data_IF_634569539344
#
_entry.id   IF_634569539344
#
_cell.length_a   1.000
_cell.length_b   1.000
_cell.length_c   1.000
_cell.angle_alpha   90.00
_cell.angle_beta   90.00
_cell.angle_gamma   90.00
#
_symmetry.space_group_name_H-M   'P 1'
#
loop_
_entity.id
_entity.type
_entity.pdbx_description
1 polymer ?
#
# COMPACT_ATOMS: atom_id res chain seq x y z
N UNK A 1 -17.04 31.26 19.64
CA UNK A 1 -16.01 32.04 19.02
C UNK A 1 -15.24 31.27 17.86
N UNK A 2 -15.97 31.93 16.89
CA UNK A 2 -15.40 31.63 15.58
C UNK A 2 -14.07 31.80 14.37
N UNK A 3 -12.96 30.50 15.04
CA UNK A 3 -12.17 30.47 14.38
C UNK A 3 -12.67 30.22 12.12
N UNK A 4 -12.98 31.10 11.76
CA UNK A 4 -12.58 31.17 10.69
C UNK A 4 -11.51 30.51 9.77
N UNK A 5 -11.28 29.04 9.88
CA UNK A 5 -10.19 28.70 9.19
C UNK A 5 -10.07 29.12 7.52
N UNK A 6 -9.42 29.69 7.27
CA UNK A 6 -9.26 30.48 5.96
C UNK A 6 -8.86 29.48 5.04
N UNK A 7 -9.46 29.63 4.35
CA UNK A 7 -9.09 28.95 2.59
C UNK A 7 -7.21 28.88 2.57
N UNK A 8 -6.96 30.60 2.58
CA UNK A 8 -5.39 30.90 2.39
C UNK A 8 -4.77 30.31 3.35
N UNK A 9 -5.19 29.38 4.70
CA UNK A 9 -3.65 28.79 5.36
C UNK A 9 -3.58 27.55 4.44
N UNK A 10 -4.45 26.84 4.10
CA UNK A 10 -4.27 25.59 3.18
C UNK A 10 -3.43 25.79 1.87
N UNK A 11 -4.08 26.67 1.09
CA UNK A 11 -2.99 27.23 0.04
C UNK A 11 -2.30 27.99 0.21
N UNK A 12 -1.97 27.97 1.59
CA UNK A 12 -0.50 28.70 1.88
C UNK A 12 0.63 27.56 2.09
N UNK A 13 -0.03 26.74 2.80
CA UNK A 13 0.88 25.09 3.31
C UNK A 13 1.59 24.71 1.88
N UNK A 14 0.39 24.72 0.68
CA UNK A 14 0.47 23.60 -0.26
C UNK A 14 1.66 24.83 -1.07
N UNK A 15 1.49 26.06 -1.20
CA UNK A 15 2.71 26.92 -1.67
C UNK A 15 4.02 26.88 -0.94
N UNK A 16 3.75 26.91 0.16
CA UNK A 16 5.54 26.59 1.06
C UNK A 16 5.83 25.30 0.93
N UNK A 17 5.00 24.63 0.58
CA UNK A 17 5.25 23.00 0.46
C UNK A 17 5.96 22.97 -0.78
N UNK A 18 5.17 24.08 -1.74
CA UNK A 18 6.41 23.72 -3.66
C UNK A 18 7.60 24.38 -3.34
N UNK A 19 7.42 25.59 -2.35
CA UNK A 19 8.81 26.30 -2.40
C UNK A 19 9.99 25.56 -1.49
N UNK A 20 9.24 24.54 -0.51
CA UNK A 20 10.24 23.60 0.08
C UNK A 20 11.40 22.90 -1.03
N UNK A 21 9.82 22.30 -1.53
CA UNK A 21 10.79 21.31 -2.82
C UNK A 21 11.42 21.77 -3.82
N UNK A 22 11.25 23.29 -4.34
CA UNK A 22 12.00 24.27 -4.85
C UNK A 22 13.45 24.61 -4.56
N UNK A 23 13.19 24.79 -2.95
CA UNK A 23 14.40 25.01 -2.43
C UNK A 23 15.63 23.87 -2.36
N UNK A 24 14.66 22.61 -2.00
CA UNK A 24 15.67 21.23 -1.80
C UNK A 24 16.30 21.04 -3.42
N UNK A 25 15.42 21.33 -4.11
CA UNK A 25 16.00 20.92 -5.64
C UNK A 25 17.40 21.98 -5.94
N UNK A 26 17.04 23.23 -5.83
CA UNK A 26 18.36 24.25 -5.91
C UNK A 26 20.03 23.75 -5.59
N UNK A 27 19.54 23.24 -4.04
CA UNK A 27 20.43 22.83 -2.95
C UNK A 27 21.00 21.69 -3.72
N UNK A 28 20.30 20.91 -4.63
CA UNK A 28 20.74 19.34 -5.21
C UNK A 28 21.46 20.09 -6.64
N UNK A 29 20.61 20.75 -6.87
CA UNK A 29 21.90 21.65 -8.52
C UNK A 29 23.13 22.16 -7.91
N UNK A 30 23.49 23.37 -6.76
CA UNK A 30 24.61 23.84 -6.53
C UNK A 30 25.49 22.20 -6.08
N UNK A 31 25.10 21.03 -5.66
CA UNK A 31 26.30 19.65 -5.13
C UNK A 31 26.46 19.22 -6.27
N UNK A 32 25.71 19.07 -7.84
CA UNK A 32 26.01 18.51 -8.93
C UNK A 32 26.89 19.36 -9.92
N UNK A 33 26.81 20.63 -9.52
CA UNK A 33 28.18 21.29 -10.29
C UNK A 33 29.40 21.10 -9.48
N UNK A 34 29.24 21.00 -8.43
CA UNK A 34 30.63 20.57 -7.43
C UNK A 34 31.34 19.42 -7.84
N UNK A 35 30.33 18.27 -8.75
CA UNK A 35 31.07 17.45 -8.92
C UNK A 35 31.25 16.96 -10.17
N UNK A 36 30.77 17.91 -11.22
CA UNK A 36 31.64 17.94 -12.31
C UNK A 36 32.92 18.69 -12.73
N UNK A 37 33.66 19.29 -11.26
CA UNK A 37 34.58 20.21 -11.39
C UNK A 37 35.52 19.55 -10.81
N UNK A 38 35.73 17.90 -10.46
CA UNK A 38 37.02 17.73 -10.21
C UNK A 38 37.30 16.01 -9.98
N UNK A 39 38.14 15.63 -11.16
CA UNK A 39 38.30 14.23 -11.23
C UNK A 39 38.62 13.48 -10.26
N UNK A 40 37.11 12.72 -9.56
CA UNK A 40 37.54 11.44 -8.95
C UNK A 40 36.22 10.88 -9.40
N UNK A 41 35.66 11.29 -10.16
CA UNK A 41 33.99 10.44 -10.83
C UNK A 41 33.96 8.72 -10.22
N UNK A 42 35.04 7.94 -10.07
CA UNK A 42 34.57 6.83 -9.97
C UNK A 42 34.79 6.21 -8.44
N UNK A 43 34.45 7.92 -7.67
CA UNK A 43 34.35 7.15 -6.05
C UNK A 43 32.87 7.52 -5.70
N UNK A 44 32.37 8.49 -6.47
CA UNK A 44 30.83 9.13 -6.42
C UNK A 44 30.09 8.41 -6.58
N UNK A 45 30.20 7.78 -6.91
CA UNK A 45 28.97 6.57 -7.39
C UNK A 45 28.14 5.73 -6.51
N UNK A 46 28.81 6.01 -5.34
CA UNK A 46 27.98 5.21 -4.35
C UNK A 46 27.88 6.12 -2.43
N UNK A 47 27.76 6.90 -2.79
CA UNK A 47 27.54 7.77 -1.74
C UNK A 47 25.83 7.96 -1.78
N UNK A 48 24.99 7.11 -1.10
CA UNK A 48 23.97 6.88 -1.01
C UNK A 48 23.00 8.08 -0.40
N UNK A 49 22.60 9.11 -0.99
CA UNK A 49 22.41 10.00 0.28
C UNK A 49 21.90 10.20 1.87
N UNK A 50 22.93 10.59 2.47
CA UNK A 50 22.59 10.54 3.75
C UNK A 50 21.14 11.20 4.14
N UNK A 51 20.99 12.38 3.65
CA UNK A 51 19.37 13.69 3.36
C UNK A 51 18.42 12.34 3.72
N UNK A 52 18.67 11.22 2.76
CA UNK A 52 16.90 10.50 3.00
C UNK A 52 16.47 10.42 3.84
N UNK A 53 17.27 9.76 4.99
CA UNK A 53 16.70 9.53 6.55
C UNK A 53 15.97 10.89 7.66
N UNK A 54 17.11 12.37 7.12
CA UNK A 54 16.64 13.22 7.73
C UNK A 54 15.15 13.51 7.12
N UNK A 55 14.98 13.52 5.60
CA UNK A 55 13.61 13.95 5.23
C UNK A 55 12.37 12.83 5.42
N UNK A 56 12.36 11.44 5.80
CA UNK A 56 11.48 10.88 6.24
C UNK A 56 11.39 11.37 7.62
N UNK A 57 12.14 11.22 8.79
CA UNK A 57 11.63 12.11 9.82
C UNK A 57 11.53 13.32 10.41
N UNK A 58 11.59 14.41 9.10
CA UNK A 58 11.07 15.10 9.13
C UNK A 58 9.46 15.31 9.06
N UNK A 59 9.14 14.62 7.84
CA UNK A 59 7.71 14.22 7.29
C UNK A 59 7.01 13.29 8.22
N UNK A 60 8.25 12.25 9.16
CA UNK A 60 6.93 11.86 9.96
C UNK A 60 6.51 12.38 11.32
N UNK A 61 7.04 13.46 11.71
CA UNK A 61 7.16 14.86 12.73
C UNK A 61 5.98 15.15 11.92
N UNK A 62 6.03 15.87 10.53
CA UNK A 62 4.54 16.52 10.47
C UNK A 62 3.33 15.64 10.12
N UNK A 63 3.52 14.65 10.09
CA UNK A 63 2.98 13.72 9.98
C UNK A 63 1.96 13.48 11.54
N UNK A 64 3.24 13.51 12.41
CA UNK A 64 2.31 13.42 13.95
C UNK A 64 1.97 14.68 14.52
N UNK A 65 2.63 15.90 13.93
CA UNK A 65 1.74 16.89 14.14
C UNK A 65 0.14 17.11 13.92
N UNK A 66 0.20 16.57 12.66
CA UNK A 66 -1.39 16.57 11.80
C UNK A 66 -2.24 15.84 12.50
N UNK A 67 -1.64 14.80 12.85
CA UNK A 67 -2.38 13.87 14.23
C UNK A 67 -2.68 14.06 15.10
N UNK A 68 -1.50 14.73 15.73
CA UNK A 68 -2.25 15.74 17.22
C UNK A 68 -2.95 16.65 16.83
N UNK A 69 -2.92 17.48 16.05
CA UNK A 69 -3.83 18.53 15.60
C UNK A 69 -5.63 17.73 15.43
N UNK A 70 -5.74 16.78 14.28
CA UNK A 70 -7.10 16.43 13.83
C UNK A 70 -7.21 15.12 15.35
N UNK A 71 -6.45 14.43 15.76
CA UNK A 71 -7.17 13.65 17.56
C UNK A 71 -7.40 14.75 18.24
N UNK A 72 -7.01 16.28 18.31
CA UNK A 72 -7.49 17.01 19.04
C UNK A 72 -8.73 17.78 18.65
N UNK A 73 -9.14 17.74 17.45
CA UNK A 73 -9.91 18.52 16.75
C UNK A 73 -11.17 18.81 17.51
N UNK A 74 -11.84 19.37 17.74
CA UNK A 74 -13.31 19.61 18.41
C UNK A 74 -14.13 19.18 17.56
N UNK A 75 -14.58 18.79 16.26
CA UNK A 75 -15.33 18.02 15.40
C UNK A 75 -15.44 16.85 15.52
N UNK A 76 -16.08 16.09 16.48
CA UNK A 76 -16.19 14.49 16.71
C UNK A 76 -15.73 13.70 14.89
N UNK A 77 -16.82 14.79 14.42
CA UNK A 77 -16.87 13.80 12.67
C UNK A 77 -15.80 13.50 12.17
N UNK A 78 -14.93 14.97 11.95
CA UNK A 78 -13.74 14.83 11.41
C UNK A 78 -12.59 14.20 12.24
N UNK A 79 -12.55 14.02 13.92
CA UNK A 79 -11.95 12.88 14.74
C UNK A 79 -12.14 11.61 14.27
N UNK A 80 -13.49 11.11 14.20
CA UNK A 80 -13.67 9.88 14.15
C UNK A 80 -12.99 9.22 12.68
N UNK A 81 -13.64 9.81 11.76
CA UNK A 81 -12.82 10.24 10.25
C UNK A 81 -11.16 9.84 10.11
N UNK A 82 -10.52 10.74 10.83
CA UNK A 82 -9.20 10.63 10.99
C UNK A 82 -8.78 9.24 11.64
N UNK A 83 -9.26 9.05 12.69
CA UNK A 83 -8.87 8.01 12.89
C UNK A 83 -8.71 6.34 12.43
N UNK A 84 -9.87 6.67 11.57
CA UNK A 84 -10.45 5.44 10.64
C UNK A 84 -9.42 5.70 9.42
N UNK A 85 -9.01 6.60 8.98
CA UNK A 85 -7.82 6.85 7.69
C UNK A 85 -6.68 6.01 8.69
N UNK A 86 -6.34 6.48 9.61
CA UNK A 86 -4.67 5.97 10.80
C UNK A 86 -5.16 4.39 10.71
N UNK A 87 -6.03 4.03 11.13
CA UNK A 87 -6.04 3.21 11.15
C UNK A 87 -5.95 1.91 10.05
N UNK A 88 -6.46 2.10 8.49
CA UNK A 88 -6.68 1.73 7.63
C UNK A 88 -5.18 1.94 6.68
N UNK A 89 -4.70 3.17 7.34
CA UNK A 89 -2.94 3.45 7.15
C UNK A 89 -1.99 2.13 7.77
N UNK A 90 -2.12 2.34 9.46
CA UNK A 90 -1.24 1.49 10.32
C UNK A 90 -1.98 -0.34 9.58
N UNK A 91 -3.07 -0.76 9.07
CA UNK A 91 -3.09 -1.77 9.34
C UNK A 91 -2.68 -2.21 7.40
N UNK A 92 -2.48 -1.36 6.49
CA UNK A 92 -1.70 -1.38 5.50
C UNK A 92 -0.36 -1.77 5.84
N UNK A 93 0.46 -1.06 6.89
CA UNK A 93 1.87 -1.37 7.01
C UNK A 93 2.37 -2.68 7.42
N UNK A 94 1.12 -3.22 8.45
CA UNK A 94 1.45 -4.30 9.29
C UNK A 94 1.18 -5.50 8.26
N UNK A 95 -0.06 -5.27 7.13
CA UNK A 95 -0.02 -6.09 6.02
C UNK A 95 1.48 -6.25 5.35
N UNK A 96 1.54 -5.42 5.58
CA UNK A 96 3.01 -5.33 4.20
C UNK A 96 4.22 -6.03 5.33
N UNK A 97 4.26 -5.82 6.40
CA UNK A 97 5.37 -6.45 7.38
C UNK A 97 4.63 -8.11 7.51
N UNK A 98 3.55 -8.77 7.80
CA UNK A 98 3.38 -9.36 7.34
C UNK A 98 3.83 -10.71 6.71
N UNK A 99 3.05 -9.60 5.31
CA UNK A 99 3.59 -10.02 3.53
C UNK A 99 5.30 -10.20 3.43
N UNK A 100 5.84 -9.34 3.94
CA UNK A 100 7.12 -9.51 3.94
C UNK A 100 7.62 -10.70 4.77
N UNK A 101 7.57 -11.00 5.86
CA UNK A 101 7.75 -11.77 6.98
C UNK A 101 7.80 -13.34 6.42
N UNK A 102 6.27 -13.39 5.90
CA UNK A 102 5.71 -14.70 5.35
C UNK A 102 6.87 -15.55 3.87
N UNK A 103 6.92 -13.91 3.21
CA UNK A 103 7.15 -14.42 1.67
C UNK A 103 9.26 -14.02 1.54
N UNK A 104 9.36 -12.95 1.86
CA UNK A 104 10.68 -12.42 1.51
C UNK A 104 11.64 -13.33 3.03
N UNK A 105 11.19 -13.65 3.53
CA UNK A 105 11.78 -14.24 5.48
C UNK A 105 11.87 -16.20 4.86
N UNK A 106 10.42 -16.09 5.51
CA UNK A 106 9.91 -17.52 5.39
C UNK A 106 10.28 -18.80 4.28
N UNK A 107 9.04 -17.78 3.29
CA UNK A 107 9.87 -18.73 1.77
C UNK A 107 10.82 -18.76 1.08
N UNK A 108 11.37 -17.65 0.72
CA UNK A 108 12.70 -17.38 0.21
C UNK A 108 13.97 -17.92 0.80
N UNK A 109 14.00 -17.59 2.22
CA UNK A 109 15.17 -18.42 3.56
C UNK A 109 14.62 -19.47 3.51
N UNK A 110 13.71 -20.64 3.06
CA UNK A 110 13.73 -21.94 3.21
C UNK A 110 13.73 -22.32 1.64
N UNK A 111 13.51 -21.58 0.32
CA UNK A 111 14.04 -22.19 -0.62
C UNK A 111 15.41 -21.74 -1.04
N UNK A 112 16.24 -21.08 -0.21
CA UNK A 112 17.40 -20.50 -0.35
C UNK A 112 18.43 -21.41 0.40
N UNK A 113 17.85 -21.97 1.81
CA UNK A 113 18.32 -22.98 2.20
C UNK A 113 18.45 -24.23 1.43
N UNK A 114 17.32 -24.68 1.13
CA UNK A 114 17.63 -25.56 0.09
C UNK A 114 18.54 -26.01 -1.14
N UNK A 115 18.66 -24.77 -1.36
CA UNK A 115 20.06 -24.75 -2.70
C UNK A 115 19.09 -24.80 -3.59
N UNK A 116 18.05 -24.36 -3.72
CA UNK A 116 17.26 -24.81 -5.05
C UNK A 116 17.75 -23.60 -6.17
N UNK A 117 17.68 -24.23 -7.51
CA UNK A 117 18.06 -23.55 -8.67
C UNK A 117 17.14 -22.58 -9.07
N UNK A 118 17.56 -21.95 -9.91
CA UNK A 118 16.84 -19.83 -9.72
C UNK A 118 15.45 -20.55 -10.66
N UNK A 119 15.60 -21.26 -11.85
CA UNK A 119 13.88 -21.55 -12.66
C UNK A 119 13.11 -22.20 -11.30
N UNK A 120 13.68 -23.27 -10.51
CA UNK A 120 12.77 -24.43 -9.55
C UNK A 120 12.46 -23.03 -8.22
N UNK A 121 13.49 -22.16 -8.32
CA UNK A 121 12.93 -21.42 -7.41
C UNK A 121 11.61 -20.22 -7.41
N UNK A 122 11.33 -20.28 -8.48
CA UNK A 122 10.90 -18.60 -9.32
C UNK A 122 9.26 -20.13 -9.11
N UNK A 123 9.36 -21.10 -9.42
CA UNK A 123 8.14 -21.94 -10.13
C UNK A 123 7.69 -22.57 -8.13
N UNK A 124 8.39 -22.85 -7.50
CA UNK A 124 8.32 -22.84 -5.90
C UNK A 124 7.57 -21.59 -5.13
N UNK A 125 8.24 -20.71 -5.38
CA UNK A 125 7.19 -19.15 -5.16
C UNK A 125 6.45 -19.29 -5.79
N UNK A 126 5.64 -19.05 -6.94
CA UNK A 126 4.57 -19.20 -7.79
C UNK A 126 3.23 -20.24 -7.17
N UNK A 127 3.62 -21.46 -6.81
CA UNK A 127 3.09 -22.25 -6.70
C UNK A 127 2.63 -21.66 -5.08
N UNK A 128 3.44 -21.66 -3.83
CA UNK A 128 3.66 -20.68 -2.55
C UNK A 128 2.74 -20.15 -2.82
N UNK A 129 2.95 -18.86 -3.58
CA UNK A 129 1.92 -18.08 -3.26
C UNK A 129 0.50 -17.99 -3.41
N UNK A 130 0.22 -18.84 -4.64
CA UNK A 130 -1.33 -19.54 -5.26
C UNK A 130 -1.56 -20.08 -4.17
N UNK A 131 -1.37 -20.89 -3.46
CA UNK A 131 -1.46 -21.60 -2.02
C UNK A 131 -1.93 -20.52 -0.94
N UNK A 132 -1.01 -19.72 -0.87
CA UNK A 132 -1.25 -18.76 0.74
C UNK A 132 -2.14 -17.74 -0.04
N UNK A 133 -2.51 -17.30 -1.42
CA UNK A 133 -3.56 -16.56 -1.15
C UNK A 133 -4.72 -16.78 -1.41
N UNK A 134 -5.56 -18.14 -1.59
CA UNK A 134 -6.57 -18.81 -0.62
C UNK A 134 -6.94 -18.98 0.58
N UNK A 135 -5.38 -19.10 1.76
CA UNK A 135 -5.21 -19.46 2.83
C UNK A 135 -5.87 -18.31 3.33
N UNK A 136 -4.98 -17.07 2.66
CA UNK A 136 -6.00 -15.71 3.33
C UNK A 136 -7.19 -15.22 3.31
N UNK A 137 -8.06 -15.68 2.60
CA UNK A 137 -9.31 -15.18 2.20
C UNK A 137 -10.07 -16.30 3.73
N UNK A 138 -9.44 -17.61 3.51
CA UNK A 138 -10.32 -18.41 4.68
C UNK A 138 -10.02 -17.66 6.51
N UNK A 139 -8.23 -17.07 6.10
CA UNK A 139 -8.23 -16.30 7.49
C UNK A 139 -8.59 -15.17 7.86
N UNK A 140 -9.33 -14.53 7.15
CA UNK A 140 -9.83 -12.88 7.01
C UNK A 140 -11.28 -13.72 8.21
N UNK A 141 -12.06 -14.59 7.52
CA UNK A 141 -13.02 -15.03 8.00
C UNK A 141 -12.66 -15.73 9.78
N UNK A 142 -11.48 -16.13 9.44
CA UNK A 142 -10.59 -16.93 10.91
C UNK A 142 -10.41 -16.02 11.91
N UNK A 143 -9.71 -15.04 11.48
CA UNK A 143 -9.43 -14.04 12.52
C UNK A 143 -10.46 -13.24 12.94
N UNK A 144 -11.67 -12.45 12.24
CA UNK A 144 -12.28 -11.68 12.22
C UNK A 144 -13.11 -12.66 13.29
N UNK A 145 -13.46 -13.73 12.87
CA UNK A 145 -13.71 -14.78 14.21
C UNK A 145 -13.32 -14.76 15.51
N UNK A 146 -12.46 -15.41 15.72
CA UNK A 146 -11.63 -15.52 16.68
C UNK A 146 -11.32 -14.13 17.89
N UNK A 147 -11.85 -12.81 17.06
CA UNK A 147 -11.45 -11.24 17.87
C UNK A 147 -12.89 -11.30 18.05
N UNK A 148 -13.95 -11.92 17.34
CA UNK A 148 -15.72 -11.80 17.38
C UNK A 148 -15.80 -10.63 18.63
N UNK A 149 -15.24 -10.67 20.06
CA UNK A 149 -16.01 -9.83 20.98
C UNK A 149 -15.23 -8.85 21.55
N UNK A 150 -15.08 -8.06 20.50
CA UNK A 150 -14.42 -6.38 20.12
C UNK A 150 -14.79 -6.38 18.41
N UNK A 151 -15.58 -5.20 18.15
CA UNK A 151 -15.89 -4.76 17.10
C UNK A 151 -14.43 -4.39 16.60
N UNK A 152 -13.69 -3.48 17.26
CA UNK A 152 -12.72 -3.04 16.77
C UNK A 152 -11.44 -4.17 16.49
N UNK A 153 -11.45 -4.69 17.29
CA UNK A 153 -10.83 -5.76 16.88
C UNK A 153 -10.69 -6.61 15.68
N UNK A 154 -11.91 -7.39 15.64
CA UNK A 154 -12.71 -7.31 13.81
C UNK A 154 -12.42 -6.62 13.37
N UNK A 155 -12.66 -5.36 13.07
CA UNK A 155 -12.25 -4.28 11.68
C UNK A 155 -11.26 -4.47 11.37
N UNK A 156 -10.08 -4.16 12.56
CA UNK A 156 -8.64 -4.20 12.66
C UNK A 156 -8.41 -5.99 12.18
N UNK A 157 -8.29 -7.01 12.62
CA UNK A 157 -8.12 -7.93 12.04
C UNK A 157 -8.40 -8.51 10.43
N UNK A 158 -9.69 -8.04 9.98
CA UNK A 158 -10.11 -8.23 9.15
C UNK A 158 -9.13 -7.10 7.55
N UNK A 159 -9.10 -6.18 8.45
CA UNK A 159 -8.32 -5.03 7.42
C UNK A 159 -6.74 -5.52 7.49
N UNK A 160 -6.11 -6.04 8.03
CA UNK A 160 -4.68 -5.91 8.48
C UNK A 160 -4.60 -8.19 7.57
N UNK A 161 -5.96 -8.66 7.28
CA UNK A 161 -5.70 -9.76 6.63
C UNK A 161 -5.76 -9.45 5.44
N UNK A 162 -7.23 -9.16 5.27
CA UNK A 162 -7.88 -8.56 3.93
C UNK A 162 -6.56 -7.70 2.92
N UNK A 163 -5.67 -6.50 3.62
CA UNK A 163 -4.45 -5.91 2.59
C UNK A 163 -3.35 -7.11 2.50
N UNK A 164 -3.04 -7.79 3.48
CA UNK A 164 -1.98 -8.91 3.65
C UNK A 164 -2.14 -9.83 2.47
N UNK A 165 -3.80 -10.39 2.19
CA UNK A 165 -4.62 -11.28 1.24
C UNK A 165 -4.12 -10.33 -0.24
N UNK A 166 -4.62 -9.23 -0.44
CA UNK A 166 -4.07 -8.16 -1.64
C UNK A 166 -2.96 -7.94 -2.13
N UNK A 167 -2.21 -8.37 -1.33
CA UNK A 167 -0.17 -7.84 -1.40
C UNK A 167 -0.12 -9.38 -1.62
N UNK A 168 -0.40 -10.53 -1.48
CA UNK A 168 0.11 -11.92 -1.60
C UNK A 168 -0.71 -11.70 -3.52
N UNK A 169 -1.83 -11.56 -3.77
CA UNK A 169 -2.53 -11.55 -4.80
C UNK A 169 -1.84 -10.73 -6.14
N UNK A 170 -1.53 -9.90 -5.36
CA UNK A 170 -0.68 -8.90 -6.12
C UNK A 170 0.71 -9.12 -6.69
N UNK A 171 1.47 -9.79 -5.85
CA UNK A 171 2.61 -10.07 -5.91
C UNK A 171 2.56 -11.79 -6.97
N UNK A 172 1.84 -12.40 -6.99
CA UNK A 172 1.50 -13.63 -7.55
C UNK A 172 0.78 -12.86 -9.34
N UNK A 173 0.67 -11.38 -9.02
CA UNK A 173 0.19 -10.85 -10.10
C UNK A 173 1.36 -10.75 -10.75
N UNK A 174 1.98 -9.87 -10.00
CA UNK A 174 3.69 -9.65 -10.91
C UNK A 174 4.59 -10.24 -11.41
N UNK A 175 4.33 -11.74 -10.66
CA UNK A 175 5.28 -12.95 -11.09
C UNK A 175 4.70 -13.86 -12.58
N UNK A 176 3.31 -13.59 -12.80
CA UNK A 176 3.21 -13.74 -13.79
C UNK A 176 3.35 -12.96 -15.17
N UNK A 177 2.78 -11.48 -14.43
CA UNK A 177 3.43 -10.55 -15.51
C UNK A 177 4.86 -10.59 -16.41
N UNK A 178 5.51 -11.15 -15.38
CA UNK A 178 6.94 -11.78 -15.39
C UNK A 178 7.56 -12.60 -16.41
N UNK A 179 6.52 -13.63 -15.95
CA UNK A 179 6.62 -15.20 -16.89
C UNK A 179 6.00 -14.66 -18.28
N UNK A 180 5.01 -14.03 -18.47
CA UNK A 180 4.50 -13.83 -19.58
C UNK A 180 5.14 -12.66 -20.29
N UNK A 181 5.79 -11.95 -19.37
CA UNK A 181 6.67 -10.86 -20.53
C UNK A 181 8.09 -11.44 -21.02
N UNK A 182 8.75 -12.50 -20.60
CA UNK A 182 9.72 -13.22 -21.14
C UNK A 182 9.07 -14.18 -21.91
N UNK A 183 7.99 -14.58 -22.62
CA UNK A 183 7.41 -15.68 -23.21
C UNK A 183 6.95 -14.16 -24.56
N UNK A 184 6.78 -12.81 -24.20
CA UNK A 184 6.27 -12.02 -25.45
C UNK A 184 6.97 -11.13 -25.42
N UNK A 185 7.89 -10.85 -25.97
CA UNK A 185 9.14 -9.92 -26.01
C UNK A 185 8.17 -8.86 -26.63
N UNK A 186 7.29 -8.69 -27.74
CA UNK A 186 6.18 -7.43 -27.98
C UNK A 186 4.68 -7.73 -27.40
N UNK A 187 4.12 -6.65 -27.03
CA UNK A 187 2.56 -6.59 -27.12
C UNK A 187 1.86 -6.89 -28.37
N UNK A 188 1.06 -7.94 -28.26
CA UNK A 188 0.17 -9.05 -29.10
C UNK A 188 -1.04 -8.43 -28.70
N UNK A 189 -1.46 -8.06 -29.92
CA UNK A 189 -3.24 -8.43 -29.85
C UNK A 189 -3.99 -9.24 -28.01
N UNK A 190 -3.36 -10.50 -28.65
CA UNK A 190 -3.74 -11.48 -27.35
C UNK A 190 -2.85 -11.19 -25.74
N UNK A 191 -1.68 -10.37 -25.83
CA UNK A 191 -0.97 -10.21 -24.46
C UNK A 191 -1.82 -8.87 -24.35
N UNK A 192 -2.71 -8.27 -24.59
CA UNK A 192 -3.20 -6.48 -24.15
C UNK A 192 -4.56 -7.20 -24.05
N UNK A 193 -5.47 -8.19 -24.67
CA UNK A 193 -6.63 -8.47 -24.25
C UNK A 193 -6.30 -9.71 -22.84
N UNK A 194 -4.91 -10.06 -22.57
CA UNK A 194 -5.33 -10.93 -21.22
C UNK A 194 -4.88 -9.47 -20.15
N UNK A 195 -4.61 -8.96 -19.91
CA UNK A 195 -4.08 -7.45 -19.53
C UNK A 195 -5.72 -6.64 -19.06
N UNK A 196 -6.50 -6.49 -20.21
CA UNK A 196 -7.63 -6.40 -20.15
C UNK A 196 -8.48 -7.03 -19.39
N UNK A 197 -8.49 -8.26 -19.19
CA UNK A 197 -9.28 -9.01 -18.86
C UNK A 197 -9.37 -9.44 -17.20
N UNK A 198 -7.76 -9.65 -17.59
CA UNK A 198 -6.84 -9.64 -15.85
C UNK A 198 -8.04 -8.81 -14.28
N UNK A 199 -8.60 -8.02 -14.69
CA UNK A 199 -9.45 -7.12 -13.23
C UNK A 199 -10.83 -8.13 -13.43
N UNK A 200 -11.39 -8.46 -14.69
CA UNK A 200 -12.54 -9.54 -14.40
C UNK A 200 -12.25 -10.59 -13.76
N UNK A 201 -10.96 -11.46 -14.31
CA UNK A 201 -10.39 -12.69 -13.82
C UNK A 201 -10.40 -12.62 -12.27
N UNK A 202 -9.69 -11.62 -11.71
CA UNK A 202 -9.19 -11.09 -10.38
C UNK A 202 -10.64 -11.19 -9.56
N UNK A 203 -11.86 -10.65 -10.27
CA UNK A 203 -12.85 -10.69 -9.26
C UNK A 203 -13.92 -11.91 -9.28
N UNK A 204 -13.37 -12.68 -10.55
CA UNK A 204 -14.17 -14.38 -10.30
C UNK A 204 -13.34 -15.06 -9.30
N UNK A 205 -11.97 -14.95 -9.65
CA UNK A 205 -11.25 -15.34 -8.79
C UNK A 205 -11.46 -15.21 -7.00
N UNK A 206 -11.63 -13.87 -6.88
CA UNK A 206 -11.66 -13.61 -5.13
C UNK A 206 -13.02 -14.52 -4.96
N UNK A 207 -13.89 -13.87 -5.98
CA UNK A 207 -15.05 -14.31 -5.55
C UNK A 207 -15.62 -15.99 -5.33
N UNK A 208 -14.59 -16.69 -5.96
CA UNK A 208 -14.60 -18.26 -5.66
C UNK A 208 -13.58 -18.26 -4.14
N UNK A 209 -12.46 -17.89 -4.07
CA UNK A 209 -12.55 -17.84 -2.68
C UNK A 209 -13.47 -16.83 -1.51
N UNK A 210 -13.92 -16.08 -2.01
CA UNK A 210 -14.92 -15.33 -0.97
C UNK A 210 -16.14 -16.45 -0.40
N UNK A 211 -16.64 -17.36 -1.62
CA UNK A 211 -17.12 -19.18 -1.34
C UNK A 211 -16.75 -19.44 -0.64
N UNK A 212 -15.34 -20.13 -0.57
CA UNK A 212 -14.78 -20.80 0.08
C UNK A 212 -15.11 -20.11 1.54
N UNK A 213 -14.49 -19.14 1.77
CA UNK A 213 -14.45 -18.38 3.32
C UNK A 213 -16.25 -18.18 3.53
N UNK A 214 -17.01 -17.85 2.54
CA UNK A 214 -18.20 -18.01 3.68
C UNK A 214 -18.77 -19.65 3.96
N UNK A 215 -18.17 -20.22 3.56
CA UNK A 215 -18.76 -22.00 3.57
C UNK A 215 -18.31 -22.06 4.96
N UNK A 216 -16.85 -21.36 5.78
CA UNK A 216 -16.31 -21.61 7.04
C UNK A 216 -17.13 -20.73 7.65
N UNK A 217 -17.42 -19.29 7.71
CA UNK A 217 -18.61 -18.21 7.96
C UNK A 217 -19.95 -19.38 8.42
N UNK A 218 -20.38 -19.78 7.62
CA UNK A 218 -21.54 -20.44 7.90
C UNK A 218 -21.26 -22.00 8.68
N UNK A 219 -20.49 -22.83 8.43
CA UNK A 219 -20.46 -23.47 9.58
C UNK A 219 -20.05 -23.33 10.47
N UNK A 220 -19.19 -22.60 11.24
CA UNK A 220 -19.60 -21.43 12.80
C UNK A 220 -20.42 -20.96 13.10
N UNK A 221 -21.41 -20.19 12.42
CA UNK A 221 -22.34 -19.65 12.23
C UNK A 221 -23.98 -20.23 12.45
N UNK A 222 -23.96 -21.49 12.42
CA UNK A 222 -24.55 -23.15 12.46
C UNK A 222 -24.11 -23.36 14.15
N UNK A 223 -23.23 -23.38 14.47
CA UNK A 223 -22.98 -23.48 16.31
C UNK A 223 -23.18 -22.22 16.82
N UNK A 224 -22.83 -20.96 16.42
CA UNK A 224 -23.58 -19.77 17.09
C UNK A 224 -25.27 -19.95 17.26
N UNK A 225 -25.81 -19.92 16.00
CA UNK A 225 -27.40 -19.67 15.65
C UNK A 225 -27.93 -21.06 16.27
N UNK A 226 -27.52 -22.31 16.70
CA UNK A 226 -27.77 -23.12 17.49
C UNK A 226 -27.89 -22.04 19.43
N UNK A 227 -27.14 -21.84 19.42
CA UNK A 227 -27.03 -20.95 20.45
C UNK A 227 -27.76 -19.63 20.71
N UNK A 228 -27.27 -18.80 19.70
CA UNK A 228 -28.43 -17.56 19.52
C UNK A 228 -29.69 -17.35 19.11
N UNK A 229 -30.95 -17.67 19.43
CA UNK A 229 -31.88 -17.75 19.25
C UNK A 229 -33.30 -16.48 18.98
N UNK A 230 -32.85 -15.56 19.69
CA UNK A 230 -33.54 -13.90 19.53
C UNK A 230 -32.50 -12.83 19.48
N UNK A 231 -32.08 -11.91 18.40
CA UNK A 231 -32.04 -11.23 18.34
C UNK A 231 -31.56 -10.46 17.05
N UNK A 232 -32.07 -9.34 16.03
CA UNK A 232 -32.40 -9.08 14.96
C UNK A 232 -31.48 -9.32 13.52
N UNK A 233 -32.27 -9.71 12.64
CA UNK A 233 -31.90 -10.55 11.29
C UNK A 233 -30.54 -9.81 10.74
N UNK A 234 -29.39 -9.01 11.05
CA UNK A 234 -28.76 -9.09 10.56
C UNK A 234 -27.72 -9.81 11.46
N UNK A 235 -27.11 -11.06 10.39
CA UNK A 235 -25.96 -11.61 10.92
C UNK A 235 -25.03 -11.08 11.86
N UNK A 236 -23.96 -11.80 12.56
CA UNK A 236 -23.22 -10.99 13.75
C UNK A 236 -22.15 -10.08 12.65
N UNK A 237 -21.77 -9.28 13.41
CA UNK A 237 -20.90 -8.02 13.03
C UNK A 237 -19.73 -8.57 12.06
N UNK A 238 -18.86 -9.17 12.89
CA UNK A 238 -17.82 -9.87 12.44
C UNK A 238 -18.22 -10.56 10.94
N UNK A 239 -19.24 -11.10 10.51
CA UNK A 239 -19.31 -12.19 9.49
C UNK A 239 -19.47 -10.68 8.51
N UNK A 240 -19.82 -9.79 8.89
CA UNK A 240 -20.29 -8.57 7.89
C UNK A 240 -19.03 -8.12 7.68
N UNK A 241 -18.17 -7.96 8.08
CA UNK A 241 -16.74 -7.27 8.48
C UNK A 241 -15.68 -7.94 7.47
N UNK A 242 -15.92 -9.32 7.80
CA UNK A 242 -14.98 -10.29 7.42
C UNK A 242 -15.66 -10.36 6.00
N UNK A 243 -16.47 -10.07 4.83
CA UNK A 243 -17.55 -10.07 4.03
C UNK A 243 -16.59 -8.68 3.61
N UNK A 244 -16.88 -7.17 4.57
CA UNK A 244 -16.40 -6.43 3.85
C UNK A 244 -14.93 -6.14 3.45
N UNK A 245 -13.45 -6.99 4.51
CA UNK A 245 -12.62 -6.88 4.44
C UNK A 245 -12.05 -8.16 2.60
N UNK A 246 -13.36 -9.03 2.46
CA UNK A 246 -12.88 -10.33 1.64
C UNK A 246 -13.39 -8.69 0.21
N UNK A 247 -13.99 -7.93 0.11
CA UNK A 247 -14.30 -7.06 -1.22
C UNK A 247 -13.63 -6.08 -0.94
N UNK A 248 -12.64 -5.63 -0.14
CA UNK A 248 -11.32 -4.12 -0.19
C UNK A 248 -10.48 -5.06 -0.46
N UNK A 249 -10.05 -6.53 -0.39
CA UNK A 249 -8.97 -7.29 -0.95
C UNK A 249 -9.16 -7.24 -2.61
N UNK A 250 -10.66 -7.82 -3.00
CA UNK A 250 -10.91 -7.76 -4.09
C UNK A 250 -10.38 -6.08 -5.06
N UNK A 251 -11.20 -5.43 -4.61
CA UNK A 251 -10.73 -3.62 -4.79
C UNK A 251 -9.40 -3.82 -5.17
N UNK A 252 -8.76 -3.79 -4.31
CA UNK A 252 -7.01 -3.58 -3.98
C UNK A 252 -6.56 -4.41 -5.14
N UNK A 253 -6.33 -5.04 -5.19
CA UNK A 253 -6.19 -6.42 -5.98
C UNK A 253 -6.55 -5.99 -7.90
N UNK A 254 -7.72 -5.85 -8.06
CA UNK A 254 -8.72 -5.23 -9.27
C UNK A 254 -8.43 -3.90 -10.06
N UNK A 255 -8.05 -3.27 -8.78
CA UNK A 255 -7.62 -1.96 -9.02
C UNK A 255 -5.93 -1.89 -9.42
N UNK A 256 -5.40 -2.55 -8.82
CA UNK A 256 -4.05 -2.33 -9.32
C UNK A 256 -3.63 -2.85 -10.64
N UNK A 257 -4.27 -4.24 -10.91
CA UNK A 257 -4.54 -5.22 -12.21
C UNK A 257 -5.25 -4.11 -13.43
N UNK A 258 -6.32 -3.05 -13.07
CA UNK A 258 -6.76 -1.81 -13.92
C UNK A 258 -5.45 -1.26 -14.23
N UNK A 259 -5.04 -0.43 -13.23
CA UNK A 259 -3.86 0.08 -13.55
C UNK A 259 -3.13 -0.63 -14.26
N UNK A 260 -2.01 -1.86 -14.24
CA UNK A 260 -0.95 -2.48 -15.31
C UNK A 260 -1.87 -2.27 -16.78
N UNK A 261 -3.00 -2.94 -17.09
CA UNK A 261 -4.06 -2.72 -18.25
C UNK A 261 -3.86 -2.34 -18.68
N UNK A 262 -4.22 -0.28 -17.89
CA UNK A 262 -4.14 0.79 -18.62
C UNK A 262 -2.47 1.21 -19.12
N UNK A 263 -1.59 0.70 -18.18
CA UNK A 263 -0.62 1.18 -18.60
C UNK A 263 -0.52 0.11 -19.43
N UNK A 264 -0.23 -0.49 -19.87
CA UNK A 264 0.07 -2.12 -20.85
C UNK A 264 -0.38 -1.19 -22.59
N UNK A 265 -1.57 -0.51 -22.40
CA UNK A 265 -2.60 0.18 -23.26
C UNK A 265 -2.03 0.96 -23.95
N UNK A 266 -1.93 2.47 -22.88
CA UNK A 266 -1.04 3.57 -23.53
C UNK A 266 0.74 3.52 -23.69
N UNK A 267 1.42 2.56 -23.06
CA UNK A 267 2.33 2.43 -23.30
C UNK A 267 3.00 1.66 -24.55
N UNK A 268 2.20 0.76 -24.93
CA UNK A 268 1.89 -0.30 -25.84
C UNK A 268 3.32 -1.10 -25.23
N UNK A 269 4.06 -1.54 -24.52
CA UNK A 269 4.55 -2.35 -23.79
C UNK A 269 4.34 -2.79 -22.43
N UNK A 270 4.99 -3.75 -21.71
CA UNK A 270 4.75 -4.81 -20.63
C UNK A 270 5.16 -4.39 -19.60
N UNK A 271 4.56 -3.47 -18.58
CA UNK A 271 5.12 -3.09 -17.35
C UNK A 271 6.25 -3.88 -16.61
N UNK A 272 7.40 -3.67 -16.61
CA UNK A 272 8.25 -4.88 -15.84
C UNK A 272 8.91 -4.43 -14.14
N UNK A 273 8.19 -2.91 -14.11
CA UNK A 273 8.26 -2.85 -12.68
C UNK A 273 7.28 -1.62 -12.22
N UNK A 274 6.89 -1.75 -10.89
CA UNK A 274 5.78 -0.76 -10.54
C UNK A 274 5.93 0.58 -10.56
N UNK A 275 5.12 1.45 -11.68
CA UNK A 275 5.15 2.90 -12.49
C UNK A 275 6.51 3.15 -13.29
N UNK A 276 6.32 2.02 -13.90
CA UNK A 276 7.23 2.24 -15.18
C UNK A 276 6.79 2.83 -15.84
N UNK A 277 6.38 4.78 -16.36
CA UNK A 277 5.81 5.08 -17.38
C UNK A 277 7.02 5.44 -17.88
N UNK A 278 6.80 5.48 -18.91
CA UNK A 278 8.39 6.14 -20.04
C UNK A 278 7.56 7.02 -20.81
N UNK A 279 6.29 6.74 -21.15
CA UNK A 279 5.37 7.75 -22.32
C UNK A 279 4.43 9.02 -21.78
N UNK A 280 5.33 9.81 -22.77
CA UNK A 280 5.06 10.86 -22.11
C UNK A 280 3.29 11.22 -22.27
N UNK A 281 2.79 10.72 -22.84
CA UNK A 281 1.17 10.56 -22.98
C UNK A 281 0.53 9.92 -21.54
N UNK A 282 1.09 9.21 -21.40
CA UNK A 282 0.46 8.03 -20.01
C UNK A 282 0.31 9.23 -18.89
N UNK A 283 0.98 10.33 -18.73
CA UNK A 283 0.82 10.54 -17.79
C UNK A 283 -0.58 11.62 -17.92
N UNK A 284 -1.32 12.23 -18.75
CA UNK A 284 -2.37 12.98 -19.03
C UNK A 284 -3.67 11.99 -19.04
N UNK A 285 -3.27 10.83 -19.75
CA UNK A 285 -4.06 9.97 -19.87
C UNK A 285 -4.61 9.23 -18.21
N UNK A 286 -3.71 9.07 -17.89
CA UNK A 286 -3.77 8.67 -15.90
C UNK A 286 -4.78 9.68 -15.28
N UNK A 287 -4.14 10.61 -15.43
CA UNK A 287 -4.70 11.83 -14.95
C UNK A 287 -6.32 11.87 -14.90
N UNK A 288 -6.76 11.87 -16.04
CA UNK A 288 -8.01 12.29 -16.96
C UNK A 288 -8.79 11.00 -16.65
N UNK A 289 -8.16 9.75 -16.49
CA UNK A 289 -8.52 8.16 -15.74
C UNK A 289 -8.83 8.14 -14.28
N UNK A 290 -7.77 9.35 -13.52
CA UNK A 290 -8.34 9.46 -12.15
C UNK A 290 -10.13 10.48 -11.93
N UNK A 291 -9.38 11.65 -13.05
CA UNK A 291 -10.57 12.40 -12.75
C UNK A 291 -12.28 11.63 -13.10
N UNK A 292 -12.32 11.28 -14.08
CA UNK A 292 -13.06 10.17 -14.60
C UNK A 292 -13.81 8.87 -13.75
N UNK A 293 -13.07 8.41 -12.74
CA UNK A 293 -13.36 7.52 -11.92
C UNK A 293 -14.14 7.99 -10.66
N UNK A 294 -13.09 9.28 -9.90
CA UNK A 294 -13.88 10.20 -9.16
C UNK A 294 -15.05 10.57 -9.36
N UNK A 295 -15.12 10.91 -10.69
CA UNK A 295 -16.25 11.25 -11.35
C UNK A 295 -18.21 10.22 -11.04
N UNK A 296 -17.17 8.80 -11.84
CA UNK A 296 -18.31 7.99 -11.70
C UNK A 296 -18.80 7.65 -10.36
N UNK A 297 -17.84 7.40 -9.19
CA UNK A 297 -18.00 7.11 -7.93
C UNK A 297 -19.05 8.09 -7.27
N UNK A 298 -19.27 9.32 -7.49
CA UNK A 298 -19.41 10.00 -7.18
C UNK A 298 -21.26 9.98 -7.25
N UNK A 299 -21.18 10.01 -8.88
CA UNK A 299 -22.69 9.44 -9.35
C UNK A 299 -23.16 8.48 -9.03
N UNK A 300 -22.21 7.08 -9.24
CA UNK A 300 -23.22 6.00 -8.16
C UNK A 300 -23.43 6.11 -6.39
N UNK A 301 -22.55 6.80 -6.18
CA UNK A 301 -22.79 7.26 -4.31
C UNK A 301 -24.16 8.11 -4.09
N UNK A 302 -24.20 8.65 -5.52
CA UNK A 302 -25.67 9.60 -5.12
C UNK A 302 -26.80 8.81 -5.58
N UNK A 303 -26.51 7.50 -6.14
CA UNK A 303 -27.87 6.62 -6.39
C UNK A 303 -28.40 5.84 -5.14
N UNK A 304 -30.17 5.82 -4.74
CA UNK A 304 -30.39 5.41 -3.54
C UNK A 304 -30.19 3.97 -3.55
N UNK A 305 -29.36 3.02 -5.00
CA UNK A 305 -29.00 1.67 -4.47
C UNK A 305 -27.86 1.12 -3.66
N UNK A 306 -28.26 0.80 -2.51
CA UNK A 306 -27.34 0.13 -1.25
C UNK A 306 -27.26 -1.68 -1.43
N UNK A 307 -26.51 -1.73 -2.47
CA UNK A 307 -26.43 -3.00 -2.65
C UNK A 307 -24.88 -3.66 -2.64
N UNK A 308 -24.62 -4.75 -2.16
CA UNK A 308 -23.25 -5.05 -2.34
C UNK A 308 -22.07 -5.16 -3.57
N UNK A 309 -23.05 -4.38 -4.26
CA UNK A 309 -22.18 -4.84 -6.02
C UNK A 309 -21.82 -2.90 -6.23
N UNK A 310 -22.93 -2.56 -5.74
CA UNK A 310 -22.86 -0.96 -5.90
C UNK A 310 -21.61 -0.67 -4.80
N UNK A 311 -21.44 -0.91 -3.67
CA UNK A 311 -20.24 -0.86 -2.57
C UNK A 311 -18.92 -1.09 -3.38
N UNK A 312 -19.17 -2.10 -3.86
CA UNK A 312 -18.12 -3.25 -4.86
C UNK A 312 -17.27 -2.13 -5.46
N UNK A 313 -18.20 -1.54 -6.56
CA UNK A 313 -18.10 -0.63 -7.78
C UNK A 313 -17.11 0.23 -7.22
N UNK A 314 -17.75 1.06 -6.16
CA UNK A 314 -17.23 2.27 -5.61
C UNK A 314 -15.89 1.75 -5.07
N UNK A 315 -15.28 0.96 -4.04
CA UNK A 315 -14.56 0.51 -3.40
C UNK A 315 -13.46 0.41 -4.92
N UNK A 316 -13.64 -0.17 -6.18
CA UNK A 316 -13.03 -0.72 -7.04
C UNK A 316 -12.76 0.74 -7.80
N UNK A 317 -13.56 1.52 -8.06
CA UNK A 317 -12.82 2.87 -8.91
C UNK A 317 -12.19 3.75 -7.50
N UNK A 318 -12.50 3.57 -6.15
CA UNK A 318 -12.05 4.29 -5.82
C UNK A 318 -10.06 3.44 -5.54
N UNK A 319 -9.99 2.51 -5.50
CA UNK A 319 -8.90 1.98 -5.75
C UNK A 319 -8.24 1.77 -6.70
N UNK A 320 -8.91 2.23 -7.76
CA UNK A 320 -8.25 2.27 -9.58
C UNK A 320 -7.85 3.53 -9.85
N UNK A 321 -8.92 5.00 -9.14
CA UNK A 321 -7.82 5.95 -9.06
C UNK A 321 -6.60 6.23 -8.13
N UNK A 322 -7.05 5.40 -7.24
CA UNK A 322 -5.62 5.36 -6.58
C UNK A 322 -4.07 5.24 -6.65
N UNK A 323 -4.07 4.31 -7.58
CA UNK A 323 -3.24 3.62 -7.97
C UNK A 323 -2.63 4.36 -8.76
N UNK A 324 -3.85 4.28 -10.35
CA UNK A 324 -3.84 5.52 -11.30
C UNK A 324 -3.12 6.87 -10.86
N UNK A 325 -3.43 7.37 -9.78
CA UNK A 325 -2.74 8.50 -9.28
C UNK A 325 -1.33 8.63 -8.82
N UNK A 326 -1.36 7.58 -8.34
CA UNK A 326 0.01 7.56 -7.52
C UNK A 326 1.01 7.10 -8.65
N UNK A 327 0.30 6.55 -10.23
CA UNK A 327 1.44 6.33 -11.15
C UNK A 327 1.56 7.74 -11.83
N UNK A 328 0.39 8.83 -11.99
CA UNK A 328 0.97 9.98 -12.56
C UNK A 328 1.82 10.66 -11.54
N UNK A 329 1.56 10.66 -10.39
CA UNK A 329 2.56 11.43 -9.25
C UNK A 329 4.25 10.83 -9.37
N UNK A 330 4.47 9.57 -9.61
CA UNK A 330 5.78 9.04 -9.46
C UNK A 330 6.10 8.90 -11.26
N UNK A 331 5.54 9.59 -12.20
CA UNK A 331 5.64 9.98 -13.63
C UNK A 331 6.40 11.27 -13.24
N UNK A 332 5.41 12.55 -12.94
CA UNK A 332 5.69 13.37 -12.92
C UNK A 332 7.14 13.42 -12.02
N UNK A 333 7.21 13.01 -10.87
CA UNK A 333 8.46 13.24 -10.23
C UNK A 333 9.75 12.49 -11.20
N UNK A 334 9.50 11.71 -11.61
CA UNK A 334 10.33 10.79 -12.88
C UNK A 334 10.62 12.26 -14.02
N UNK A 335 9.88 12.67 -14.26
CA UNK A 335 10.73 14.05 -15.51
C UNK A 335 10.88 15.30 -14.53
N UNK A 336 10.57 15.22 -13.69
CA UNK A 336 11.17 16.65 -12.44
C UNK A 336 12.35 16.30 -11.87
N UNK A 337 12.16 14.71 -11.05
CA UNK A 337 13.35 14.36 -10.21
C UNK A 337 14.54 13.32 -10.63
N UNK A 338 15.62 14.08 -10.56
CA UNK A 338 17.05 13.90 -11.55
C UNK A 338 17.34 12.42 -10.83
N UNK A 339 17.30 12.95 -9.13
CA UNK A 339 17.75 11.56 -8.43
C UNK A 339 16.61 10.30 -8.46
N UNK A 340 16.84 9.03 -9.03
CA UNK A 340 16.42 8.23 -8.62
C UNK A 340 16.07 7.70 -7.63
N UNK A 341 16.62 8.01 -6.37
CA UNK A 341 16.82 7.09 -5.12
C UNK A 341 15.65 8.32 -4.33
N UNK A 342 15.37 9.30 -4.84
CA UNK A 342 14.65 10.37 -3.71
C UNK A 342 13.15 10.11 -4.09
N UNK A 343 12.61 10.02 -5.69
CA UNK A 343 11.50 9.45 -6.60
C UNK A 343 10.20 8.77 -5.21
N UNK A 344 11.02 7.46 -4.17
CA UNK A 344 10.00 7.40 -3.21
C UNK A 344 9.23 8.41 -2.61
N UNK A 345 10.30 9.13 -1.78
CA UNK A 345 10.16 10.51 -0.97
C UNK A 345 9.33 11.44 -0.95
N UNK A 346 9.47 11.55 -2.87
CA UNK A 346 8.85 12.90 -3.02
C UNK A 346 7.27 12.09 -3.18
N UNK A 347 7.35 10.79 -4.05
CA UNK A 347 5.89 10.72 -3.65
C UNK A 347 5.06 10.56 -2.41
N UNK A 348 6.01 9.68 -1.67
CA UNK A 348 5.22 9.74 -0.33
C UNK A 348 4.70 11.38 0.46
N UNK A 349 5.22 12.62 -0.07
CA UNK A 349 5.19 13.61 -0.17
C UNK A 349 3.70 13.73 -0.76
N UNK A 350 4.07 13.72 -1.85
CA UNK A 350 2.71 14.34 -2.46
C UNK A 350 1.46 13.19 -2.41
N UNK A 351 1.27 12.22 -1.97
CA UNK A 351 0.33 11.88 -1.90
C UNK A 351 -0.51 11.97 -0.27
N UNK A 352 0.47 12.03 0.48
CA UNK A 352 -0.01 12.47 1.58
C UNK A 352 -0.62 13.50 1.97
N UNK A 353 0.67 14.52 1.39
CA UNK A 353 0.39 15.83 1.07
C UNK A 353 -1.53 16.40 1.00
N UNK A 354 -2.21 15.56 -0.62
CA UNK A 354 -2.94 15.82 -0.98
C UNK A 354 -4.18 15.00 -0.51
N UNK A 355 -3.70 13.79 -0.01
CA UNK A 355 -4.51 13.09 1.20
C UNK A 355 -5.35 13.99 2.31
N UNK A 356 -4.24 14.61 2.87
CA UNK A 356 -4.58 15.31 4.11
C UNK A 356 -5.39 16.73 3.72
N UNK A 357 -5.25 17.34 2.68
CA UNK A 357 -6.05 18.50 1.56
C UNK A 357 -7.26 17.95 1.82
N UNK A 358 -7.43 16.87 1.08
CA UNK A 358 -8.70 16.14 0.95
C UNK A 358 -9.46 16.21 2.30
N UNK A 359 -9.15 15.42 3.12
CA UNK A 359 -9.86 15.31 4.07
C UNK A 359 -10.20 16.62 4.81
N UNK A 360 -8.90 17.52 4.90
CA UNK A 360 -9.63 19.06 5.76
C UNK A 360 -10.85 19.30 4.81
N UNK A 361 -11.09 19.35 3.29
CA UNK A 361 -12.03 19.98 2.79
C UNK A 361 -13.12 19.12 2.60
N UNK A 362 -12.55 17.43 2.40
CA UNK A 362 -14.73 17.19 3.12
C UNK A 362 -14.56 16.88 4.58
N UNK A 363 -13.96 17.06 5.39
CA UNK A 363 -14.24 17.74 6.87
C UNK A 363 -15.35 18.61 7.11
N UNK A 364 -14.59 20.08 6.18
CA UNK A 364 -15.20 21.25 6.42
C UNK A 364 -16.53 20.74 5.60
N UNK A 365 -17.07 20.09 4.34
CA UNK A 365 -18.02 20.29 3.41
C UNK A 365 -18.72 19.25 4.50
N UNK A 366 -18.31 18.22 4.82
CA UNK A 366 -19.12 17.49 6.10
C UNK A 366 -20.12 18.33 7.36
N UNK A 367 -19.30 18.98 7.76
CA UNK A 367 -19.53 20.14 8.76
C UNK A 367 -20.53 20.87 8.11
N UNK A 368 -20.34 21.27 6.89
CA UNK A 368 -21.70 22.35 6.13
C UNK A 368 -22.74 21.20 5.33
N UNK A 369 -23.08 20.06 6.12
CA UNK A 369 -24.16 19.66 5.21
C UNK A 369 -23.83 19.00 3.99
N UNK A 370 -22.99 18.96 3.06
CA UNK A 370 -22.74 18.99 1.69
C UNK A 370 -22.50 17.75 1.59
N UNK A 371 -21.95 17.12 1.91
CA UNK A 371 -22.20 15.14 2.32
C UNK A 371 -22.47 14.44 3.02
N UNK A 372 -23.12 12.97 2.70
CA UNK A 372 -23.93 12.32 3.43
C UNK A 372 -22.04 11.43 4.47
N UNK A 373 -22.78 11.22 5.41
CA UNK A 373 -21.77 10.41 6.13
C UNK A 373 -21.12 9.30 5.29
N UNK A 374 -22.31 8.41 5.33
CA UNK A 374 -21.56 7.35 4.42
C UNK A 374 -20.61 7.70 2.89
N UNK A 375 -20.90 8.54 2.50
CA UNK A 375 -19.68 9.12 1.47
C UNK A 375 -18.97 9.57 2.12
N UNK A 376 -18.74 10.25 2.64
CA UNK A 376 -17.22 11.02 3.55
C UNK A 376 -16.42 9.94 4.22
N UNK A 377 -17.46 8.61 4.65
CA UNK A 377 -16.73 7.64 5.30
C UNK A 377 -15.60 6.75 3.89
N UNK A 378 -16.55 6.11 2.95
CA UNK A 378 -15.96 6.10 1.50
C UNK A 378 -14.43 6.61 0.79
N UNK A 379 -14.74 8.28 0.88
CA UNK A 379 -13.48 8.76 0.88
C UNK A 379 -12.58 9.17 1.23
N UNK A 380 -12.64 9.03 2.85
CA UNK A 380 -12.04 8.62 3.39
C UNK A 380 -10.98 7.51 3.58
N UNK A 381 -11.68 6.80 3.48
CA UNK A 381 -11.80 4.91 3.42
C UNK A 381 -10.28 5.02 1.88
N UNK A 382 -10.76 6.08 1.10
CA UNK A 382 -9.80 5.82 -0.20
C UNK A 382 -8.48 6.50 -0.35
N UNK A 383 -8.53 7.81 0.94
CA UNK A 383 -7.48 8.29 1.13
C UNK A 383 -6.28 7.64 2.08
N UNK A 384 -6.89 7.01 3.28
CA UNK A 384 -6.08 6.45 3.79
C UNK A 384 -5.51 5.50 3.25
N UNK A 385 -6.21 4.84 2.63
CA UNK A 385 -5.35 3.55 1.53
C UNK A 385 -4.70 3.80 0.78
N UNK A 386 -4.77 5.01 -0.08
CA UNK A 386 -3.84 6.06 -0.78
C UNK A 386 -2.64 6.56 0.25
N UNK A 387 -2.49 6.84 0.83
CA UNK A 387 -1.61 6.63 1.85
C UNK A 387 -0.64 6.00 2.67
N UNK A 388 -1.86 5.06 2.83
CA UNK A 388 -0.65 3.96 3.42
C UNK A 388 -0.08 3.11 2.18
N UNK A 389 -0.68 2.51 1.22
CA UNK A 389 0.49 2.67 -0.23
C UNK A 389 1.26 3.08 -0.47
N UNK A 390 1.68 4.55 -0.59
CA UNK A 390 2.44 5.61 -0.59
C UNK A 390 3.50 5.53 0.11
N UNK A 391 2.92 5.33 1.66
CA UNK A 391 3.94 4.99 2.67
C UNK A 391 4.26 3.54 2.58
N UNK A 392 3.76 2.88 2.25
CA UNK A 392 4.01 1.26 2.02
C UNK A 392 5.52 1.32 0.80
N UNK A 393 5.33 1.81 -0.64
CA UNK A 393 6.75 1.84 -1.96
C UNK A 393 7.92 2.81 -0.33
N UNK A 394 7.48 3.59 0.13
CA UNK A 394 8.44 4.54 0.81
C UNK A 394 9.15 3.81 1.55
N UNK A 395 8.57 3.20 3.13
CA UNK A 395 9.32 2.25 3.51
C UNK A 395 9.64 0.98 3.33
N UNK A 396 9.34 0.60 1.95
CA UNK A 396 9.83 -0.74 1.64
C UNK A 396 11.51 -0.39 0.47
N UNK A 397 11.49 1.04 0.07
CA UNK A 397 12.25 1.63 -0.28
C UNK A 397 13.33 2.17 0.19
N UNK A 398 12.96 2.40 1.73
CA UNK A 398 13.89 3.20 2.61
C UNK A 398 14.65 1.44 3.64
N UNK A 399 14.03 0.44 3.72
CA UNK A 399 14.65 -0.93 4.34
C UNK A 399 15.62 -1.41 2.88
N UNK A 400 14.94 -1.35 1.90
CA UNK A 400 15.81 -1.68 0.61
C UNK A 400 17.34 -0.70 1.13
N UNK A 401 17.42 0.33 1.44
CA UNK A 401 18.37 1.32 0.93
C UNK A 401 19.32 1.30 2.32
N UNK A 402 18.56 0.55 3.19
CA UNK A 402 19.43 0.06 4.61
C UNK A 402 20.15 -1.26 4.59
N UNK A 403 19.44 -2.34 4.28
CA UNK A 403 19.96 -3.31 3.67
C UNK A 403 21.26 -3.29 2.54
N UNK A 404 20.98 -2.72 1.18
CA UNK A 404 22.29 -2.86 0.61
C UNK A 404 22.95 -1.51 1.08
N UNK A 405 23.31 -0.72 1.65
CA UNK A 405 24.03 0.39 2.51
C UNK A 405 24.86 -1.13 3.59
N UNK A 406 24.28 -1.16 4.16
CA UNK A 406 24.79 -2.39 5.12
C UNK A 406 25.57 -3.48 4.45
N UNK A 407 25.03 -3.90 3.84
CA UNK A 407 25.64 -5.28 2.98
C UNK A 407 26.54 -4.78 2.06
N UNK A 408 26.74 -3.62 1.60
CA UNK A 408 27.67 -3.34 1.01
C UNK A 408 28.50 -2.70 1.76
N UNK A 409 28.63 -2.15 2.77
CA UNK A 409 29.60 -1.68 3.73
C UNK A 409 30.34 -2.94 4.86
N UNK A 410 29.31 -3.85 5.37
CA UNK A 410 30.05 -4.99 5.44
C UNK A 410 30.36 -5.95 4.47
N UNK A 411 29.78 -6.59 3.07
CA UNK A 411 30.71 -6.78 2.16
C UNK A 411 31.68 -6.88 1.67
N UNK A 412 32.24 -5.06 1.36
CA UNK A 412 33.41 -4.50 1.02
C UNK A 412 34.29 -4.43 2.54
N UNK A 413 34.07 -4.48 3.31
CA UNK A 413 34.41 -4.96 4.36
C UNK A 413 35.12 -5.82 4.62
N UNK A 414 34.21 -7.10 4.72
CA UNK A 414 34.10 -8.49 4.70
C UNK A 414 35.04 -9.06 3.05
N UNK A 415 34.62 -8.87 2.04
CA UNK A 415 34.96 -8.78 0.86
C UNK A 415 36.48 -8.49 1.24
N UNK A 416 37.32 -7.43 1.20
CA UNK A 416 38.34 -7.22 1.48
C UNK A 416 38.98 -8.04 2.63
N UNK A 417 38.59 -8.21 3.61
CA UNK A 417 38.89 -9.30 4.42
C UNK A 417 39.12 -10.68 4.14
N UNK A 418 38.38 -11.20 3.41
CA UNK A 418 37.94 -12.43 3.10
C UNK A 418 38.03 -12.78 1.35
N UNK A 419 38.89 -11.87 0.67
CA UNK A 419 39.66 -12.31 -0.83
C UNK A 419 40.36 -13.51 -0.88
N UNK A 420 40.30 -14.32 -0.02
CA UNK A 420 40.82 -15.88 0.25
C UNK A 420 39.90 -16.84 0.67
N UNK A 421 38.75 -17.14 -0.61
CA UNK A 421 37.78 -18.03 -0.53
C UNK A 421 37.25 -19.06 0.78
N UNK A 422 37.15 -17.95 2.24
CA UNK A 422 36.99 -18.98 3.18
C UNK A 422 35.21 -19.16 3.11
N UNK A 423 34.73 -20.36 3.52
CA UNK A 423 33.15 -20.92 4.27
C UNK A 423 32.78 -19.90 4.81
N UNK A 424 33.47 -19.05 5.94
CA UNK A 424 33.19 -18.11 6.81
C UNK A 424 32.18 -17.20 6.04
N UNK A 425 32.01 -16.63 4.64
CA UNK A 425 31.31 -15.75 4.03
C UNK A 425 29.84 -16.40 3.74
N UNK A 426 29.97 -17.29 3.33
CA UNK A 426 28.60 -18.18 3.55
C UNK A 426 27.84 -18.07 4.79
N UNK A 427 28.17 -18.22 5.86
CA UNK A 427 27.44 -18.15 7.21
C UNK A 427 27.41 -17.10 7.37
N UNK A 428 28.09 -16.00 7.44
CA UNK A 428 27.77 -14.67 7.42
C UNK A 428 26.77 -13.73 7.01
N UNK A 429 26.48 -14.10 5.69
CA UNK A 429 25.37 -14.16 5.00
C UNK A 429 23.79 -14.48 5.58
N UNK A 430 24.49 -15.75 6.04
CA UNK A 430 23.19 -16.40 6.53
C UNK A 430 23.03 -15.59 8.14
N UNK A 431 23.66 -15.53 8.50
CA UNK A 431 23.75 -14.48 9.64
C UNK A 431 23.07 -12.88 9.91
N UNK A 432 23.77 -12.20 8.69
CA UNK A 432 22.98 -10.99 8.50
C UNK A 432 21.30 -11.44 7.73
N UNK A 433 20.81 -11.94 7.30
CA UNK A 433 19.26 -12.00 6.97
C UNK A 433 18.70 -12.69 8.38
N UNK A 434 19.17 -13.63 8.75
CA UNK A 434 18.69 -13.75 10.97
C UNK A 434 18.09 -12.49 11.21
N UNK A 435 19.32 -11.87 11.04
CA UNK A 435 19.49 -10.59 11.58
C UNK A 435 18.07 -9.16 11.21
N UNK A 436 18.13 -9.47 10.01
CA UNK A 436 16.64 -9.01 9.21
C UNK A 436 15.70 -9.57 9.14
N UNK A 437 15.25 -11.00 9.42
CA UNK A 437 14.22 -11.81 10.07
C UNK A 437 14.06 -10.80 11.49
N UNK A 438 15.04 -10.79 12.44
CA UNK A 438 14.95 -10.30 13.72
C UNK A 438 13.92 -8.63 13.79
N UNK A 439 14.64 -8.58 13.06
CA UNK A 439 14.57 -7.08 12.73
C UNK A 439 13.01 -6.85 12.24
N UNK A 440 12.12 -7.51 11.33
CA UNK A 440 10.84 -7.49 10.98
C UNK A 440 10.34 -7.78 11.90
N UNK A 441 10.37 -8.71 12.75
CA UNK A 441 9.52 -9.50 13.85
C UNK A 441 9.37 -9.20 14.94
N UNK A 442 10.68 -8.03 15.71
CA UNK A 442 10.25 -7.09 16.61
C UNK A 442 9.68 -5.90 15.94
N UNK A 443 9.30 -5.46 14.50
CA UNK A 443 8.66 -4.92 14.29
C UNK A 443 7.19 -4.57 14.76
N UNK A 444 7.25 -6.27 13.88
CA UNK A 444 5.75 -6.84 14.28
C UNK A 444 5.04 -6.93 15.94
N UNK A 445 6.21 -7.01 16.44
CA UNK A 445 5.88 -7.18 17.84
C UNK A 445 5.61 -5.99 18.54
N UNK A 446 6.22 -5.33 17.89
CA UNK A 446 5.74 -3.75 18.89
C UNK A 446 4.57 -3.25 18.06
N UNK A 447 4.23 -3.25 16.80
CA UNK A 447 3.33 -2.41 15.97
C UNK A 447 1.93 -3.02 16.08
N UNK A 448 1.92 -4.43 16.32
CA UNK A 448 0.59 -5.00 16.42
C UNK A 448 0.04 -4.85 17.88
N UNK A 449 0.38 -5.08 18.86
CA UNK A 449 -0.04 -4.54 20.20
C UNK A 449 -0.09 -2.96 20.31
N UNK A 450 0.64 -2.20 19.67
CA UNK A 450 0.69 -0.69 19.50
C UNK A 450 -0.91 -0.55 19.17
N UNK A 451 -0.86 -0.83 18.22
CA UNK A 451 -2.38 -0.50 16.84
C UNK A 451 -3.26 -1.30 17.79
N UNK A 452 -3.12 -2.48 18.06
CA UNK A 452 -4.57 -3.32 18.87
C UNK A 452 -5.08 -2.30 20.38
N UNK A 453 -4.02 -1.99 20.66
CA UNK A 453 -4.27 -1.52 22.56
C UNK A 453 -4.64 -0.24 22.10
N UNK A 454 -3.59 0.92 21.32
CA UNK A 454 -3.90 2.22 21.57
C UNK A 454 -4.74 2.56 20.38
N UNK A 455 -4.38 2.30 19.18
CA UNK A 455 -4.82 3.22 17.82
C UNK A 455 -6.67 2.67 17.81
N UNK A 456 -6.73 1.70 17.66
CA UNK A 456 -8.13 0.54 17.59
C UNK A 456 -8.79 1.22 18.41
N UNK A 457 -8.79 0.84 19.87
CA UNK A 457 -9.97 1.81 21.10
C UNK A 457 -10.22 3.10 20.64
N UNK A 458 -9.29 3.71 20.54
CA UNK A 458 -9.12 5.31 20.56
C UNK A 458 -10.35 5.34 19.26
N UNK A 459 -10.41 4.81 18.17
CA UNK A 459 -11.06 4.78 16.79
C UNK A 459 -13.03 4.65 16.96
N UNK A 460 -13.45 3.84 17.98
CA UNK A 460 -14.01 3.38 18.18
C UNK A 460 -15.00 3.72 19.56
N UNK A 461 -14.16 4.02 20.47
CA UNK A 461 -15.10 4.81 21.51
C UNK A 461 -15.38 6.12 21.76
N UNK A 462 -15.29 6.56 20.09
CA UNK A 462 -15.78 8.12 19.75
C UNK A 462 -16.62 8.10 18.69
#
# INVERSE_FOLDING_TARGET
>A
MYWTVSIPGTLCAFAWLVLQVEAYREKLKGLEHAEHSGANASNAASKASPDAMPVLLLWFLVFDFIFLYLSNTTYSLMRENFFKMVSYTVSIFCALLVEMAVVEILLEGLLRLGGMSEPHYDLAYLIFTLLLFPAWFIGISYSTWFVQDSSDSVVAAGGVIAHTAAFTGIDLSVRLQKILATKFDKVTGVTMSIYVVSPLLAMLVCKLFSNMSHWVRRKKLMDNVIQQKEGDGHGPFWAHEAFHGELECAAILSGWLFRQALLTVVQQRIPTKSGDIEVTLAGPVMFLTVGGFICAKSVLAALPWKNHLTTFVQLLLGMAACWCFMSFIMYDIKQNVDLPDHRWLFLLFSVSAVAITAMFVLGYMADWRMLQKDQLQELIAVCGIATGLAWEKSFEWAVKQVVKNDVLTYNRHAVNLLRHGSPLLADLTRQLKIFEVGAYLAILAVMVPAWRWYIVPLANHH
#
